data_IF_652349482106
#
_entry.id   IF_652349482106
#
_cell.length_a   1.000
_cell.length_b   1.000
_cell.length_c   1.000
_cell.angle_alpha   90.00
_cell.angle_beta   90.00
_cell.angle_gamma   90.00
#
_symmetry.space_group_name_H-M   'P 1'
#
loop_
_entity.id
_entity.type
_entity.pdbx_description
1 polymer ?
#
# COMPACT_ATOMS: atom_id res chain seq x y z
N UNK A 1 -14.24 -17.55 3.24
CA UNK A 1 -13.40 -16.63 2.37
C UNK A 1 -11.96 -15.64 3.34
N UNK A 2 -10.80 -15.61 2.91
CA UNK A 2 -10.30 -14.58 3.35
C UNK A 2 -10.06 -13.65 2.44
N UNK A 3 -10.20 -12.57 2.97
CA UNK A 3 -9.70 -11.46 2.27
C UNK A 3 -8.44 -11.30 1.37
N UNK A 4 -8.87 -10.69 0.03
CA UNK A 4 -7.62 -10.33 -0.88
C UNK A 4 -6.38 -9.33 -0.21
N UNK A 5 -5.68 -9.78 -0.46
CA UNK A 5 -4.06 -8.75 0.48
C UNK A 5 -3.81 -8.24 -0.75
N UNK A 6 -3.48 -7.04 -0.76
CA UNK A 6 -3.46 -5.94 -2.00
C UNK A 6 -2.54 -5.25 -1.29
N UNK A 7 -1.27 -4.70 -2.11
CA UNK A 7 -0.24 -3.54 -2.23
C UNK A 7 -0.46 -2.11 -3.02
N UNK A 8 -0.31 -1.06 -3.10
CA UNK A 8 -0.29 0.02 -3.55
C UNK A 8 0.68 0.74 -3.87
N UNK A 9 0.74 0.84 -5.07
CA UNK A 9 1.86 1.83 -5.53
C UNK A 9 1.15 3.54 -6.11
N UNK A 10 1.95 4.35 -5.06
CA UNK A 10 1.22 5.80 -5.49
C UNK A 10 0.01 6.18 -4.71
N UNK A 11 0.21 7.63 -5.05
CA UNK A 11 -1.37 7.80 -4.66
C UNK A 11 -1.69 8.25 -3.02
N UNK A 12 -0.92 8.19 -1.58
CA UNK A 12 -0.98 8.27 -0.80
C UNK A 12 -0.28 9.27 0.16
N UNK A 13 -0.34 9.38 1.12
CA UNK A 13 0.16 10.55 2.09
C UNK A 13 -0.27 11.78 1.68
N UNK A 14 -0.16 12.92 2.51
CA UNK A 14 -0.26 14.32 2.75
C UNK A 14 -1.00 14.83 1.56
N UNK A 15 -2.10 15.89 1.23
CA UNK A 15 -2.29 16.57 0.56
C UNK A 15 -3.12 15.37 -0.64
N UNK A 16 -3.02 13.76 -1.16
CA UNK A 16 -3.15 13.38 -2.06
C UNK A 16 -4.41 13.06 -2.03
N UNK A 17 -5.62 13.13 -2.44
CA UNK A 17 -7.27 12.66 -2.89
C UNK A 17 -7.14 11.45 -2.69
N UNK A 18 -6.46 11.07 -4.26
CA UNK A 18 -6.70 9.61 -4.57
C UNK A 18 -6.85 8.24 -3.85
N UNK A 19 -5.54 8.62 -3.41
CA UNK A 19 -5.20 7.19 -2.27
C UNK A 19 -6.05 6.51 -1.40
N UNK A 20 -6.81 7.76 -0.47
CA UNK A 20 -8.05 7.31 0.49
C UNK A 20 -9.10 7.06 -0.57
N UNK A 21 -9.41 7.62 -1.68
CA UNK A 21 -10.96 7.10 -2.27
C UNK A 21 -10.70 5.72 -2.89
N UNK A 22 -9.16 5.39 -2.92
CA UNK A 22 -8.74 3.70 -3.54
C UNK A 22 -8.61 2.76 -1.78
N UNK A 23 -8.32 3.67 -1.05
CA UNK A 23 -8.41 2.87 0.21
C UNK A 23 -9.97 1.96 0.91
N UNK A 24 -10.63 3.45 0.34
CA UNK A 24 -12.25 3.22 0.50
C UNK A 24 -12.94 2.36 -0.19
N UNK A 25 -12.85 2.27 -1.67
CA UNK A 25 -12.49 1.68 -2.68
C UNK A 25 -12.40 -0.04 -2.43
N UNK A 26 -11.23 -0.24 -1.62
CA UNK A 26 -10.59 -1.28 -1.60
C UNK A 26 -11.33 -2.17 -0.51
N UNK A 27 -12.12 -1.69 0.77
CA UNK A 27 -12.75 -2.02 2.23
C UNK A 27 -14.17 -2.41 2.07
N UNK A 28 -14.73 -1.75 1.10
CA UNK A 28 -16.04 -1.20 0.23
C UNK A 28 -16.75 -2.38 0.96
N UNK A 29 -16.39 -3.73 -0.06
CA UNK A 29 -17.43 -4.97 -0.14
C UNK A 29 -16.94 -5.79 0.89
N UNK A 30 -15.64 -5.67 1.89
CA UNK A 30 -15.13 -6.10 2.93
C UNK A 30 -14.34 -7.86 2.24
N UNK A 31 -14.10 -7.73 1.00
CA UNK A 31 -13.47 -8.66 0.18
C UNK A 31 -12.36 -9.02 0.05
N UNK A 32 -11.43 -7.48 -0.07
CA UNK A 32 -9.78 -6.78 0.08
C UNK A 32 -9.72 -5.96 1.52
N UNK A 33 -8.28 -6.29 1.56
CA UNK A 33 -7.39 -5.14 2.56
C UNK A 33 -6.02 -4.80 2.04
N UNK A 34 -5.92 -3.51 2.35
CA UNK A 34 -4.58 -3.05 1.97
C UNK A 34 -3.28 -3.02 2.94
N UNK A 35 -2.62 -4.01 2.57
CA UNK A 35 -1.62 -4.71 3.61
C UNK A 35 0.09 -4.25 3.36
N UNK A 36 0.31 -3.12 2.22
CA UNK A 36 1.37 -2.96 1.98
C UNK A 36 1.30 -1.46 0.56
N UNK A 37 2.87 -0.92 1.10
CA UNK A 37 2.58 0.23 -0.25
C UNK A 37 3.79 1.19 -0.42
N UNK A 38 4.09 1.19 -1.59
CA UNK A 38 5.14 2.40 -1.92
C UNK A 38 4.90 3.75 -2.59
N UNK A 39 3.61 4.37 -1.59
CA UNK A 39 3.07 5.52 -1.76
C UNK A 39 3.56 6.78 -2.39
N UNK A 40 4.53 7.12 -2.20
CA UNK A 40 5.82 8.34 -2.65
C UNK A 40 6.85 7.97 -3.30
N UNK A 41 7.31 8.75 -3.99
CA UNK A 41 8.57 8.55 -4.87
C UNK A 41 9.55 9.42 -3.91
N UNK A 42 9.48 10.04 -3.21
CA UNK A 42 10.56 10.52 -1.94
C UNK A 42 10.36 9.41 -0.84
N UNK A 43 11.39 8.22 -0.91
CA UNK A 43 11.71 7.14 0.44
C UNK A 43 11.27 7.48 1.55
N UNK A 44 11.38 8.72 2.52
CA UNK A 44 10.61 9.02 3.75
C UNK A 44 9.37 9.23 3.69
N UNK A 45 8.97 10.60 2.81
CA UNK A 45 7.51 10.41 2.65
C UNK A 45 6.86 8.72 2.10
N UNK A 46 7.57 8.17 1.37
CA UNK A 46 6.81 6.75 1.32
C UNK A 46 6.23 6.48 2.77
N UNK A 47 7.66 6.45 3.43
CA UNK A 47 7.30 5.12 4.72
C UNK A 47 6.46 6.19 5.51
N UNK A 48 6.38 7.93 5.74
CA UNK A 48 5.56 8.33 6.66
C UNK A 48 4.03 8.25 6.11
N UNK A 49 3.58 8.07 4.88
CA UNK A 49 2.43 7.67 4.52
C UNK A 49 1.78 6.26 4.46
N UNK A 50 3.14 5.33 4.45
CA UNK A 50 2.60 4.15 5.17
C UNK A 50 2.26 3.98 6.36
N UNK A 51 2.71 4.74 7.27
CA UNK A 51 2.31 4.74 8.62
C UNK A 51 1.11 5.01 9.26
N UNK A 52 1.02 5.98 8.00
CA UNK A 52 -0.67 6.57 8.31
C UNK A 52 -1.51 6.10 7.60
N UNK A 53 -1.98 5.60 7.04
CA UNK A 53 -2.35 4.11 6.63
C UNK A 53 -2.30 3.24 7.20
N UNK A 54 -1.49 3.05 8.14
CA UNK A 54 -1.53 1.58 9.02
C UNK A 54 -0.82 0.03 7.89
N UNK A 55 -0.26 0.45 7.26
CA UNK A 55 0.43 -0.20 6.46
C UNK A 55 1.69 -0.86 6.16
N UNK A 56 2.16 -2.13 5.42
CA UNK A 56 3.92 -2.40 5.51
C UNK A 56 4.58 -1.22 4.39
N UNK A 57 5.26 -0.11 4.94
CA UNK A 57 5.85 0.77 4.02
C UNK A 57 6.87 0.23 3.19
N UNK A 58 7.08 0.94 2.06
CA UNK A 58 8.26 0.20 1.09
C UNK A 58 8.28 1.97 0.65
N UNK A 59 9.86 1.99 0.50
CA UNK A 59 10.55 3.09 0.06
C UNK A 59 10.92 3.67 -1.51
N UNK A 60 10.29 2.41 -2.03
CA UNK A 60 10.31 2.66 -3.37
C UNK A 60 9.44 1.54 -4.00
N UNK A 61 9.04 1.66 -5.29
CA UNK A 61 7.88 0.74 -5.85
C UNK A 61 8.65 -0.93 -6.24
N UNK A 62 9.73 -0.67 -6.53
CA UNK A 62 10.49 -1.63 -6.65
C UNK A 62 11.16 -2.51 -5.40
N UNK A 63 11.42 -2.02 -4.40
CA UNK A 63 11.18 -2.65 -3.13
C UNK A 63 10.52 -3.47 -3.00
N UNK A 64 9.15 -2.65 -3.39
CA UNK A 64 7.94 -4.04 -2.68
C UNK A 64 7.67 -4.76 -3.60
N UNK A 65 7.87 -4.56 -5.02
CA UNK A 65 8.38 -5.47 -6.14
C UNK A 65 9.03 -6.20 -5.41
N UNK A 66 9.95 -6.19 -5.47
CA UNK A 66 11.68 -7.16 -5.31
C UNK A 66 10.78 -8.37 -3.51
N UNK A 67 10.52 -7.57 -2.49
CA UNK A 67 9.43 -8.11 -1.55
C UNK A 67 8.31 -9.04 -1.75
N UNK A 68 7.65 -8.82 -3.13
CA UNK A 68 6.22 -9.55 -3.15
C UNK A 68 7.25 -10.63 -4.02
N UNK A 69 8.02 -10.46 -4.93
CA UNK A 69 8.78 -11.79 -5.65
C UNK A 69 9.40 -12.40 -5.04
N UNK A 70 9.95 -12.26 -3.62
CA UNK A 70 10.94 -12.53 -2.78
C UNK A 70 9.89 -13.62 -2.04
N UNK A 71 8.81 -13.00 -1.74
CA UNK A 71 7.63 -14.27 -0.83
C UNK A 71 7.94 -13.39 0.23
N UNK A 72 8.47 -12.18 0.35
CA UNK A 72 8.83 -11.39 2.24
C UNK A 72 7.20 -10.58 2.19
N UNK A 73 7.16 -9.94 1.13
CA UNK A 73 5.64 -9.37 1.39
C UNK A 73 4.56 -10.21 0.72
N UNK A 74 3.47 -11.17 1.36
CA UNK A 74 2.49 -11.53 1.01
C UNK A 74 1.45 -10.85 0.40
N UNK A 75 1.07 -10.64 -0.88
CA UNK A 75 0.19 -10.29 -1.72
C UNK A 75 -0.54 -11.45 -2.84
N UNK A 76 -2.25 -11.40 -2.56
CA UNK A 76 -2.89 -12.52 -3.63
C UNK A 76 -3.35 -11.81 -4.98
#
# INVERSE_FOLDING_TARGET
MSKLRVGMIGGGGPDSFFGMVHNRAIALDASRELVAGALRSNPEAAMRAASDYGIEGYPTYQALLEAVQSGEQALD
#
